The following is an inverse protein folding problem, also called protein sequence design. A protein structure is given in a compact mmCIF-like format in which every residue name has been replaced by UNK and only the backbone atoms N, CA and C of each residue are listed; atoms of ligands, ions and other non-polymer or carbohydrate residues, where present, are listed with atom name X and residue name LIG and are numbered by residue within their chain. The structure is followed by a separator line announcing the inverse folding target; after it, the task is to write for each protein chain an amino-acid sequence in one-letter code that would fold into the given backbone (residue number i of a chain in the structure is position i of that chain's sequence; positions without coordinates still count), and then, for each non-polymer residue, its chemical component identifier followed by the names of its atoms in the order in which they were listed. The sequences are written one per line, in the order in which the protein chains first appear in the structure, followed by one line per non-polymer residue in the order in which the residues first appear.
data_IF_549671234644
#
_entry.id   IF_549671234644
#
_cell.length_a   1.000
_cell.length_b   1.000
_cell.length_c   1.000
_cell.angle_alpha   90.00
_cell.angle_beta   90.00
_cell.angle_gamma   90.00
#
_symmetry.space_group_name_H-M   'P 1'
#
loop_
_entity.id
_entity.type
_entity.pdbx_description
1 polymer ?
#
# COMPACT_ATOMS: atom_id res chain seq x y z
N UNK A 1 18.89 -1.02 -14.54
CA UNK A 1 17.60 0.22 -14.95
C UNK A 1 15.91 -0.07 -14.72
N UNK A 2 15.42 0.31 -14.20
CA UNK A 2 14.42 0.00 -13.83
C UNK A 2 13.52 0.08 -15.54
N UNK A 3 12.76 -0.98 -15.56
CA UNK A 3 12.14 -1.11 -16.59
C UNK A 3 10.70 -0.61 -16.66
N UNK A 4 10.65 0.58 -17.85
CA UNK A 4 10.29 2.35 -18.43
C UNK A 4 9.44 0.64 -18.98
N UNK A 5 8.55 0.10 -18.67
CA UNK A 5 7.32 -0.83 -19.10
C UNK A 5 6.50 0.22 -20.13
N UNK A 6 6.67 -0.06 -21.65
CA UNK A 6 6.31 1.00 -22.20
C UNK A 6 4.79 0.67 -22.35
N UNK A 7 3.81 1.62 -21.76
CA UNK A 7 2.92 1.91 -21.77
C UNK A 7 2.31 1.59 -23.21
N UNK A 8 1.38 1.19 -23.33
CA UNK A 8 0.54 1.15 -24.66
C UNK A 8 -0.47 2.55 -24.83
N UNK A 9 -0.23 3.03 -26.48
CA UNK A 9 -0.70 3.90 -26.52
C UNK A 9 -1.93 4.17 -26.27
N UNK A 10 -3.06 2.99 -26.19
CA UNK A 10 -4.13 3.20 -25.67
C UNK A 10 -4.50 3.68 -23.98
N UNK A 11 -3.05 3.35 -23.12
CA UNK A 11 -2.90 3.41 -21.61
C UNK A 11 -2.19 4.13 -21.74
N UNK A 12 -1.56 5.61 -22.63
CA UNK A 12 -0.89 7.05 -22.14
C UNK A 12 -2.27 7.60 -22.15
N UNK A 13 -3.17 7.17 -23.21
CA UNK A 13 -4.35 7.80 -23.48
C UNK A 13 -5.52 7.91 -22.18
N UNK A 14 -5.37 6.87 -21.32
CA UNK A 14 -6.46 6.97 -20.00
C UNK A 14 -5.49 7.32 -18.94
N UNK A 15 -4.25 7.24 -18.87
CA UNK A 15 -3.71 7.99 -17.82
C UNK A 15 -3.40 9.74 -18.05
N UNK A 16 -3.27 9.74 -19.43
CA UNK A 16 -3.37 11.55 -19.58
C UNK A 16 -4.44 12.15 -19.34
N UNK A 17 -5.77 11.10 -19.54
CA UNK A 17 -6.79 11.95 -19.16
C UNK A 17 -7.23 12.31 -17.48
N UNK A 18 -6.44 11.06 -16.80
CA UNK A 18 -5.92 11.08 -15.46
C UNK A 18 -5.56 12.48 -15.07
N UNK A 19 -4.05 12.37 -15.69
CA UNK A 19 -3.04 13.62 -15.49
C UNK A 19 -3.94 14.67 -15.78
N UNK A 20 -4.35 14.80 -16.50
CA UNK A 20 -5.25 16.24 -17.39
C UNK A 20 -6.44 16.30 -15.99
N UNK A 21 -7.20 15.61 -15.14
CA UNK A 21 -7.82 15.40 -14.40
C UNK A 21 -7.38 16.07 -12.89
N UNK A 22 -6.15 15.76 -12.91
CA UNK A 22 -5.35 15.86 -11.61
C UNK A 22 -4.59 17.01 -11.93
N UNK A 23 -4.54 17.95 -13.02
CA UNK A 23 -3.96 19.24 -13.01
C UNK A 23 -2.50 18.87 -13.44
N UNK A 24 -2.16 17.72 -13.53
CA UNK A 24 -0.13 17.43 -14.24
C UNK A 24 -0.37 16.90 -15.09
N UNK A 25 0.99 16.73 -15.38
CA UNK A 25 1.85 16.32 -16.65
C UNK A 25 1.26 15.08 -16.57
N UNK A 26 1.70 14.16 -17.91
CA UNK A 26 1.63 12.47 -18.06
C UNK A 26 2.85 11.84 -17.10
N UNK A 27 4.01 12.66 -17.20
CA UNK A 27 5.25 12.10 -16.83
C UNK A 27 5.08 12.18 -15.37
N UNK A 28 4.67 13.42 -14.90
CA UNK A 28 4.29 13.49 -13.31
C UNK A 28 3.84 12.47 -12.98
N UNK A 29 2.23 12.43 -13.85
CA UNK A 29 1.42 11.27 -12.92
C UNK A 29 1.95 10.19 -12.87
N UNK A 30 2.63 9.28 -13.94
CA UNK A 30 2.95 8.15 -13.35
C UNK A 30 4.15 7.70 -12.97
N UNK A 31 4.50 9.15 -13.02
CA UNK A 31 6.30 8.70 -11.53
C UNK A 31 5.42 8.93 -10.21
N UNK A 32 3.75 9.92 -9.78
CA UNK A 32 3.86 9.76 -8.26
C UNK A 32 2.90 8.28 -8.28
N UNK A 33 2.35 7.62 -9.66
CA UNK A 33 1.90 6.46 -9.67
C UNK A 33 3.03 5.35 -9.33
N UNK A 34 3.84 5.55 -9.70
CA UNK A 34 5.21 4.47 -9.29
C UNK A 34 5.63 4.72 -7.87
N UNK A 35 5.69 5.84 -7.66
CA UNK A 35 5.43 6.05 -5.83
C UNK A 35 4.50 5.45 -5.02
N UNK A 36 3.44 5.37 -5.58
CA UNK A 36 2.12 5.12 -4.66
C UNK A 36 2.18 3.14 -4.73
N UNK A 37 2.60 2.81 -5.73
CA UNK A 37 2.89 1.56 -5.95
C UNK A 37 3.32 0.79 -5.06
N UNK A 38 5.02 1.69 -5.13
CA UNK A 38 5.93 1.13 -4.02
C UNK A 38 5.45 1.36 -2.30
N UNK A 39 4.69 2.38 -2.26
CA UNK A 39 4.10 2.32 -0.59
C UNK A 39 2.98 1.36 -0.46
N UNK A 40 1.88 1.41 -1.42
CA UNK A 40 1.37 0.36 -1.10
C UNK A 40 1.49 -1.19 -1.02
N UNK A 41 2.88 -1.69 -1.99
CA UNK A 41 3.66 -2.59 -1.79
C UNK A 41 3.74 -3.25 -0.28
N UNK A 42 4.57 -1.77 0.02
CA UNK A 42 4.88 -1.97 1.22
C UNK A 42 3.97 -1.42 2.42
N UNK A 43 2.92 -1.09 1.99
CA UNK A 43 1.31 -1.16 3.12
C UNK A 43 0.96 -2.47 3.24
N UNK A 44 0.84 -3.17 1.95
CA UNK A 44 0.25 -4.55 1.78
C UNK A 44 1.35 -5.63 2.48
N UNK A 45 2.75 -5.44 2.19
CA UNK A 45 3.38 -6.29 2.80
C UNK A 45 2.99 -6.63 4.16
N UNK A 46 2.87 -4.86 4.60
CA UNK A 46 2.47 -4.95 6.13
C UNK A 46 1.34 -5.26 6.80
N UNK A 47 0.43 -5.43 6.25
CA UNK A 47 -1.01 -5.83 6.36
C UNK A 47 -1.32 -7.44 6.35
N UNK A 48 0.08 -8.04 5.59
CA UNK A 48 -0.13 -9.18 5.32
C UNK A 48 0.88 -9.82 7.12
N UNK A 49 1.20 -9.19 7.59
CA UNK A 49 2.14 -9.29 8.78
C UNK A 49 1.10 -10.65 9.65
N UNK A 50 1.25 -11.77 9.80
CA UNK A 50 0.30 -12.69 10.46
C UNK A 50 -0.30 -11.57 11.81
N UNK A 51 -1.58 -12.26 12.86
CA UNK A 51 -1.78 -11.24 14.20
C UNK A 51 -0.24 -11.72 15.03
N UNK A 52 -0.16 -10.70 15.60
CA UNK A 52 1.27 -11.23 16.82
C UNK A 52 0.51 -11.69 17.49
N UNK A 53 0.50 -13.59 17.97
CA UNK A 53 0.24 -14.13 18.91
C UNK A 53 0.07 -13.22 20.59
N UNK A 54 -0.62 -13.68 21.20
CA UNK A 54 -0.49 -12.88 22.85
C UNK A 54 0.89 -13.60 23.11
N UNK A 55 1.53 -12.82 23.61
CA UNK A 55 2.73 -12.71 24.28
C UNK A 55 2.55 -13.12 25.88
N UNK A 56 3.64 -13.80 26.38
CA UNK A 56 3.32 -13.94 28.15
C UNK A 56 3.00 -12.93 29.21
N UNK A 57 3.32 -11.65 28.83
CA UNK A 57 2.23 -10.30 29.60
C UNK A 57 0.95 -10.70 29.06
N UNK A 58 0.70 -10.65 28.12
CA UNK A 58 -0.64 -10.21 27.19
C UNK A 58 -1.54 -11.42 27.73
N UNK A 59 -1.41 -12.41 28.17
CA UNK A 59 -1.73 -13.80 28.76
C UNK A 59 -1.77 -13.54 30.10
N UNK A 60 -0.82 -12.90 31.00
CA UNK A 60 -1.21 -12.59 32.44
C UNK A 60 -2.09 -11.38 32.26
N UNK A 61 -1.79 -10.61 31.60
CA UNK A 61 -3.01 -9.43 31.92
C UNK A 61 -4.47 -9.87 31.71
N UNK A 62 -4.87 -11.10 30.38
CA UNK A 62 -5.88 -11.32 30.28
C UNK A 62 -6.46 -12.49 31.44
N UNK A 63 -5.43 -13.17 32.26
CA UNK A 63 -5.85 -14.12 33.19
C UNK A 63 -6.05 -13.19 34.01
N UNK A 64 -5.48 -11.77 34.75
CA UNK A 64 -5.57 -11.01 35.95
C UNK A 64 -7.18 -10.20 35.01
N UNK A 65 -7.47 -10.13 34.34
CA UNK A 65 -8.54 -9.74 34.05
C UNK A 65 -9.54 -10.42 34.20
N UNK A 66 -10.24 -11.47 33.67
CA UNK A 66 -10.82 -12.83 34.29
C UNK A 66 -11.75 -12.63 35.20
N UNK A 67 -12.61 -12.28 35.53
CA UNK A 67 -13.52 -12.26 36.49
C UNK A 67 -13.11 -14.09 37.47
N UNK A 68 -12.97 -14.15 38.77
CA UNK A 68 -12.75 -14.96 39.65
C UNK A 68 -14.11 -15.52 40.10
N UNK A 69 -14.98 -16.26 39.52
CA UNK A 69 -15.93 -17.44 39.70
C UNK A 69 -16.11 -18.01 41.21
#
# INVERSE_FOLDING_TARGET
MKEQVRLSEGQRAYEAKRAAKAGVSLDKWLAMKAQDRDKLAAAAAKAAEPPKKAGFFARLLERAQRPIK
#
